data_IF_612822899903
#
_entry.id   IF_612822899903
#
_cell.length_a   1.000
_cell.length_b   1.000
_cell.length_c   1.000
_cell.angle_alpha   90.00
_cell.angle_beta   90.00
_cell.angle_gamma   90.00
#
_symmetry.space_group_name_H-M   'P 1'
#
loop_
_entity.id
_entity.type
_entity.pdbx_description
1 polymer ?
#
# COMPACT_ATOMS: atom_id res chain seq x y z
N UNK A 1 8.87 -12.95 10.91
CA UNK A 1 9.78 -13.67 10.67
C UNK A 1 8.74 -14.21 9.22
N UNK A 2 10.30 -13.67 7.82
CA UNK A 2 9.88 -13.85 6.49
C UNK A 2 11.01 -15.09 6.17
N UNK A 3 11.52 -15.81 7.33
CA UNK A 3 12.43 -16.86 6.36
C UNK A 3 11.80 -17.81 5.49
N UNK A 4 10.33 -17.96 5.25
CA UNK A 4 10.06 -18.12 3.71
C UNK A 4 8.39 -17.37 3.63
N UNK A 5 7.82 -16.68 2.56
CA UNK A 5 6.43 -16.32 2.31
C UNK A 5 5.49 -17.45 2.33
N UNK A 6 5.09 -17.32 3.64
CA UNK A 6 3.79 -17.75 4.19
C UNK A 6 2.28 -17.72 3.27
N UNK A 7 2.14 -18.26 2.74
CA UNK A 7 1.00 -18.20 1.92
C UNK A 7 -0.67 -17.98 2.33
N UNK A 8 -0.69 -19.02 3.86
CA UNK A 8 -1.40 -18.79 5.01
C UNK A 8 -1.34 -18.40 5.45
N UNK A 9 -0.73 -17.50 5.90
CA UNK A 9 -0.68 -15.92 6.40
C UNK A 9 -0.90 -14.60 5.72
N UNK A 10 -0.19 -14.62 4.37
CA UNK A 10 0.00 -13.55 3.25
C UNK A 10 -0.85 -13.83 2.31
N UNK A 11 -1.23 -12.93 1.46
CA UNK A 11 -1.14 -12.66 -0.24
C UNK A 11 -0.36 -11.49 -0.72
N UNK A 12 0.28 -12.08 -2.15
CA UNK A 12 0.49 -11.07 -2.69
C UNK A 12 -0.50 -10.03 -3.36
N UNK A 13 -0.45 -8.80 -3.78
CA UNK A 13 -1.05 -8.05 -4.45
C UNK A 13 -0.43 -8.49 -5.88
N UNK A 14 -1.30 -8.59 -6.88
CA UNK A 14 -1.08 -9.15 -8.24
C UNK A 14 -1.91 -8.73 -9.12
N UNK A 15 -2.09 -7.51 -10.28
CA UNK A 15 -2.65 -7.06 -11.70
C UNK A 15 -3.74 -6.11 -10.67
N UNK A 16 -3.40 -5.36 -9.38
CA UNK A 16 -4.50 -4.78 -8.98
C UNK A 16 -3.81 -3.52 -9.21
N UNK A 17 -4.49 -2.10 -8.52
CA UNK A 17 -4.01 -1.01 -8.16
C UNK A 17 -5.00 -0.34 -7.46
N UNK A 18 -4.27 0.55 -6.55
CA UNK A 18 -5.75 1.64 -6.00
C UNK A 18 -5.85 2.55 -6.59
N UNK A 19 -6.05 3.08 -8.13
CA UNK A 19 -6.15 3.84 -8.74
C UNK A 19 -7.55 4.26 -8.58
N UNK A 20 -8.08 5.10 -8.55
CA UNK A 20 -9.75 5.87 -8.20
C UNK A 20 -9.09 7.30 -9.32
N UNK A 21 -10.57 7.57 -9.93
CA UNK A 21 -10.48 8.87 -10.37
C UNK A 21 -10.00 10.18 -9.82
N UNK A 22 -9.55 9.64 -8.45
CA UNK A 22 -9.53 11.37 -7.40
C UNK A 22 -7.72 10.73 -6.90
N UNK A 23 -7.52 9.55 -7.12
CA UNK A 23 -5.81 9.06 -6.65
C UNK A 23 -4.65 9.42 -7.87
N UNK A 24 -4.94 8.84 -8.97
CA UNK A 24 -4.33 8.63 -10.47
C UNK A 24 -2.90 7.27 -10.34
N UNK A 25 -2.95 7.02 -8.86
CA UNK A 25 -1.76 6.10 -8.82
C UNK A 25 -1.31 5.63 -10.31
N UNK A 26 0.18 5.57 -10.10
CA UNK A 26 0.94 5.40 -11.24
C UNK A 26 0.99 3.99 -11.81
N UNK A 27 1.13 3.19 -10.22
CA UNK A 27 1.36 1.91 -10.88
C UNK A 27 0.63 0.91 -10.39
N UNK A 28 1.01 -0.56 -10.48
CA UNK A 28 -0.01 -1.74 -10.69
C UNK A 28 0.85 -2.54 -9.54
N UNK A 29 -0.29 -3.42 -9.05
CA UNK A 29 0.59 -4.33 -7.90
C UNK A 29 1.20 -5.73 -8.82
N UNK A 30 1.84 -5.69 -8.27
CA UNK A 30 2.44 -7.33 -9.05
C UNK A 30 3.25 -8.40 -7.96
N UNK A 31 2.84 -9.94 -7.74
CA UNK A 31 3.31 -10.61 -7.09
C UNK A 31 4.96 -10.92 -7.13
N UNK A 32 5.56 -10.73 -8.11
CA UNK A 32 6.99 -10.97 -8.26
C UNK A 32 7.47 -10.06 -7.60
N UNK A 33 7.04 -8.53 -7.45
CA UNK A 33 7.47 -7.03 -6.71
C UNK A 33 7.17 -7.84 -5.52
N UNK A 34 6.85 -8.90 -4.54
CA UNK A 34 6.72 -9.04 -3.22
C UNK A 34 7.70 -10.24 -3.09
N UNK A 35 8.97 -10.18 -2.32
CA UNK A 35 10.00 -11.24 -2.39
C UNK A 35 10.48 -11.58 -1.02
N UNK A 36 10.84 -12.62 -0.77
CA UNK A 36 12.12 -12.68 0.05
C UNK A 36 13.16 -13.30 -0.15
N UNK A 37 14.48 -12.13 0.18
CA UNK A 37 15.67 -11.99 -0.37
C UNK A 37 16.38 -13.12 0.29
N UNK A 38 17.83 -13.44 -0.46
CA UNK A 38 18.82 -14.56 0.38
C UNK A 38 18.92 -14.04 2.23
N UNK A 39 18.79 -12.98 2.52
CA UNK A 39 18.95 -12.68 4.24
C UNK A 39 17.41 -12.83 4.86
N UNK A 40 16.59 -13.63 4.20
CA UNK A 40 15.24 -14.10 4.68
C UNK A 40 14.86 -12.74 5.11
N UNK A 41 14.62 -11.51 4.07
CA UNK A 41 13.91 -10.35 4.19
C UNK A 41 12.68 -10.09 3.38
N UNK A 42 12.03 -9.60 3.78
CA UNK A 42 10.59 -9.41 3.02
C UNK A 42 11.10 -7.80 1.87
N UNK A 43 10.88 -8.03 0.43
CA UNK A 43 11.25 -7.03 -0.15
C UNK A 43 10.05 -6.64 -1.13
N UNK A 44 9.69 -5.40 -0.80
CA UNK A 44 8.67 -4.84 -1.45
C UNK A 44 9.23 -3.96 -2.65
N UNK A 45 9.09 -4.64 -4.37
CA UNK A 45 10.57 -3.17 -5.10
C UNK A 45 8.88 -2.79 -5.87
N UNK A 46 9.56 -1.65 -6.31
CA UNK A 46 9.04 -0.88 -7.16
C UNK A 46 9.74 -0.90 -8.50
N UNK A 47 9.36 -0.87 -10.04
CA UNK A 47 10.03 -1.11 -11.15
C UNK A 47 9.47 -0.45 -12.21
N UNK A 48 9.85 0.41 -12.68
CA UNK A 48 9.70 0.99 -14.21
C UNK A 48 8.93 -0.19 -15.57
N UNK A 49 8.08 -0.07 -15.90
CA UNK A 49 7.43 -0.55 -16.62
C UNK A 49 7.91 -0.36 -18.00
N UNK A 50 8.61 -1.05 -18.95
CA UNK A 50 8.81 -0.68 -20.09
C UNK A 50 7.25 -1.01 -20.89
N UNK A 51 7.16 -0.16 -21.81
CA UNK A 51 5.87 0.67 -22.46
C UNK A 51 6.37 -0.12 -23.59
N UNK A 52 7.23 -0.71 -24.06
CA UNK A 52 8.13 -0.52 -25.39
C UNK A 52 7.61 -2.02 -26.04
N UNK A 53 7.68 -2.64 -25.09
CA UNK A 53 7.10 -4.38 -25.73
C UNK A 53 6.04 -4.72 -25.35
N UNK A 54 5.20 -4.02 -24.48
CA UNK A 54 4.00 -4.30 -24.26
C UNK A 54 2.85 -4.41 -24.83
N UNK A 55 2.82 -3.95 -26.35
CA UNK A 55 2.08 -4.09 -27.07
C UNK A 55 2.14 -5.29 -28.01
N UNK A 56 2.94 -5.95 -27.93
CA UNK A 56 2.89 -7.08 -29.00
C UNK A 56 1.99 -8.43 -28.24
N UNK A 57 1.20 -8.41 -27.20
CA UNK A 57 0.73 -9.05 -26.51
C UNK A 57 -1.07 -8.79 -26.10
N UNK A 58 -1.43 -8.40 -26.47
CA UNK A 58 -2.75 -8.09 -27.07
C UNK A 58 -3.88 -7.67 -25.87
N UNK A 59 -3.69 -8.58 -25.00
CA UNK A 59 -4.67 -8.45 -23.69
C UNK A 59 -3.78 -7.57 -22.89
N UNK A 60 -2.59 -7.37 -22.60
CA UNK A 60 -1.62 -6.59 -21.62
C UNK A 60 -1.66 -5.56 -22.00
N UNK A 61 -1.56 -4.57 -23.61
CA UNK A 61 -1.79 -3.38 -24.21
C UNK A 61 -2.93 -2.61 -23.46
N UNK A 62 -4.21 -3.81 -23.54
CA UNK A 62 -5.40 -3.27 -22.99
C UNK A 62 -5.33 -2.79 -21.60
N UNK A 63 -5.01 -3.57 -21.14
CA UNK A 63 -4.73 -3.29 -19.19
C UNK A 63 -4.12 -1.75 -19.25
N UNK A 64 -2.87 -1.94 -20.04
CA UNK A 64 -1.85 -0.86 -19.43
C UNK A 64 -2.16 0.36 -20.12
N UNK A 65 -2.88 0.40 -21.09
CA UNK A 65 -3.55 1.39 -21.95
C UNK A 65 -4.77 2.21 -21.29
N UNK A 66 -5.23 1.11 -20.49
CA UNK A 66 -7.22 1.90 -20.22
C UNK A 66 -6.51 2.18 -18.60
N UNK A 67 -5.14 2.07 -17.93
CA UNK A 67 -4.94 2.03 -16.61
C UNK A 67 -3.91 3.31 -16.86
N UNK A 68 -3.02 3.47 -17.59
CA UNK A 68 -1.65 4.29 -18.03
C UNK A 68 -0.79 4.21 -16.74
N UNK A 69 -0.67 3.12 -16.56
CA UNK A 69 0.42 2.40 -15.48
C UNK A 69 1.79 2.72 -16.10
N UNK A 70 2.63 3.20 -15.21
CA UNK A 70 4.22 3.45 -15.61
C UNK A 70 5.01 2.72 -14.93
N UNK A 71 4.21 2.68 -13.47
CA UNK A 71 5.37 1.52 -12.45
C UNK A 71 4.54 0.04 -12.36
N UNK A 72 5.49 -0.93 -11.57
CA UNK A 72 4.91 -1.61 -11.04
C UNK A 72 5.79 -2.01 -9.47
N UNK A 73 4.46 -2.35 -8.61
CA UNK A 73 5.25 -2.14 -7.20
C UNK A 73 4.69 -3.52 -6.80
N UNK A 74 4.99 -3.96 -5.05
CA UNK A 74 4.76 -4.89 -4.36
C UNK A 74 3.97 -4.50 -3.05
N UNK A 75 2.61 -5.52 -2.95
CA UNK A 75 1.76 -5.01 -1.90
C UNK A 75 1.75 -6.62 -1.31
N UNK A 76 1.67 -6.27 -0.11
CA UNK A 76 1.41 -8.02 0.81
C UNK A 76 0.33 -7.48 1.62
N UNK A 77 -1.00 -8.75 1.76
CA UNK A 77 -1.80 -7.87 2.84
C UNK A 77 -2.02 -9.36 3.70
N UNK A 78 -2.72 -9.02 4.58
CA UNK A 78 -3.10 -10.80 5.80
C UNK A 78 -4.37 -11.06 5.14
N UNK A 79 -4.03 -13.13 5.29
CA UNK A 79 -5.54 -13.59 4.72
C UNK A 79 -6.38 -13.50 5.79
N UNK A 80 -6.14 -13.25 6.98
CA UNK A 80 -7.22 -13.18 8.38
C UNK A 80 -7.20 -11.76 8.37
N UNK A 81 -8.39 -11.27 8.97
CA UNK A 81 -9.04 -9.88 9.62
C UNK A 81 -8.60 -10.45 11.03
N UNK A 82 -8.28 -8.86 11.18
CA UNK A 82 -8.13 -8.78 13.46
C UNK A 82 -9.14 -7.82 13.47
N UNK A 83 -9.80 -8.01 14.79
CA UNK A 83 -10.84 -7.12 15.58
C UNK A 83 -9.94 -6.04 16.35
N UNK A 84 -8.99 -6.95 17.10
CA UNK A 84 -8.33 -6.36 18.15
C UNK A 84 -6.49 -6.82 17.84
N UNK A 85 -5.46 -6.01 18.26
CA UNK A 85 -3.86 -6.29 18.51
C UNK A 85 -2.95 -5.47 18.66
N UNK A 86 -1.94 -5.88 18.94
CA UNK A 86 -1.11 -5.26 18.41
C UNK A 86 -0.03 -5.42 16.92
N UNK A 87 -0.37 -4.04 16.47
CA UNK A 87 0.45 -4.46 14.81
C UNK A 87 1.75 -3.57 14.59
N UNK A 88 2.83 -4.63 14.64
CA UNK A 88 4.24 -3.88 14.08
C UNK A 88 4.75 -4.70 12.78
N UNK A 89 5.79 -3.74 12.33
CA UNK A 89 6.78 -3.87 11.33
C UNK A 89 8.25 -3.29 11.94
N UNK A 90 9.01 -4.34 11.13
CA UNK A 90 10.37 -3.55 11.34
C UNK A 90 10.72 -3.34 10.18
N UNK A 91 10.90 -2.33 9.21
CA UNK A 91 11.01 -1.63 8.10
C UNK A 91 12.14 -0.60 7.78
N UNK A 92 12.88 -0.66 6.96
CA UNK A 92 14.11 0.36 5.94
C UNK A 92 13.26 0.72 4.30
N UNK A 93 12.76 2.37 4.38
CA UNK A 93 11.73 2.95 3.74
C UNK A 93 12.72 3.08 2.67
N UNK A 94 11.84 3.11 1.39
CA UNK A 94 12.43 3.45 0.08
C UNK A 94 12.69 5.52 0.10
N UNK A 95 13.31 5.64 -0.46
CA UNK A 95 14.15 7.49 -0.52
C UNK A 95 13.77 7.50 -2.30
N UNK A 96 13.77 8.93 -2.46
CA UNK A 96 13.65 9.27 -4.14
C UNK A 96 11.89 9.87 -4.07
N UNK A 97 11.79 10.93 -5.18
CA UNK A 97 10.66 11.25 -5.55
C UNK A 97 9.60 10.04 -5.98
N UNK A 98 8.67 10.33 -5.50
CA UNK A 98 7.58 9.16 -6.07
C UNK A 98 7.40 8.05 -5.40
N UNK A 99 7.96 7.78 -3.95
CA UNK A 99 7.55 6.67 -3.32
C UNK A 99 6.74 7.19 -2.30
N UNK A 100 5.72 6.27 -1.89
CA UNK A 100 4.86 6.13 -1.13
C UNK A 100 4.72 5.03 -0.17
N UNK A 101 5.68 4.87 0.50
CA UNK A 101 5.91 3.33 1.20
C UNK A 101 4.94 3.07 2.27
N UNK A 102 3.71 2.66 2.85
CA UNK A 102 2.90 2.80 3.21
C UNK A 102 2.89 1.17 4.63
N UNK A 103 2.58 1.35 5.89
CA UNK A 103 1.84 0.30 6.18
C UNK A 103 0.40 0.37 7.52
N UNK A 104 -0.26 -0.25 6.96
CA UNK A 104 -1.88 0.04 7.62
C UNK A 104 -2.53 -0.82 7.47
N UNK A 105 -3.89 -0.60 7.71
CA UNK A 105 -4.96 -1.55 8.61
C UNK A 105 -6.27 -0.76 7.74
N UNK A 106 -6.96 -2.04 6.60
CA UNK A 106 -8.20 -1.56 6.05
C UNK A 106 -9.21 -2.41 6.73
N UNK A 107 -10.01 -1.81 6.55
CA UNK A 107 -11.85 -2.32 6.64
C UNK A 107 -12.22 -3.38 5.95
N UNK A 108 -11.71 -5.08 5.87
CA UNK A 108 -11.77 -5.38 4.72
C UNK A 108 -13.77 -5.99 4.81
N UNK A 109 -14.23 -5.50 5.63
CA UNK A 109 -16.00 -6.29 5.42
C UNK A 109 -16.81 -5.18 4.41
N UNK A 110 -16.22 -5.32 3.14
CA UNK A 110 -17.37 -4.69 2.21
C UNK A 110 -18.46 -5.87 2.07
N UNK A 111 -19.60 -5.78 3.03
CA UNK A 111 -20.36 -7.06 2.80
C UNK A 111 -21.85 -6.73 2.55
N UNK A 112 -21.97 -5.19 1.79
CA UNK A 112 -23.57 -4.95 1.31
C UNK A 112 -23.11 -3.83 -0.08
N UNK A 113 -23.44 -4.09 -1.21
CA UNK A 113 -23.93 -3.22 -2.07
C UNK A 113 -24.30 -1.68 -1.63
N UNK A 114 -25.53 -2.17 -0.55
CA UNK A 114 -25.86 -1.42 -0.39
C UNK A 114 -25.48 -0.40 1.06
N UNK A 115 -24.20 -0.79 1.62
CA UNK A 115 -23.28 -0.13 2.92
C UNK A 115 -22.12 0.22 2.47
N UNK A 116 -22.01 0.96 1.29
CA UNK A 116 -20.32 1.22 0.76
C UNK A 116 -20.17 2.17 1.35
N UNK A 117 -20.38 2.31 2.74
CA UNK A 117 -19.76 3.47 3.53
C UNK A 117 -19.21 3.51 4.74
N UNK A 118 -18.98 2.40 4.97
CA UNK A 118 -17.90 1.99 6.34
C UNK A 118 -16.76 1.67 5.78
N UNK A 119 -15.70 3.17 5.81
CA UNK A 119 -14.46 3.16 5.44
C UNK A 119 -13.92 3.49 6.77
N UNK A 120 -12.70 2.60 7.31
CA UNK A 120 -12.15 3.36 8.25
C UNK A 120 -10.84 2.44 7.71
N UNK A 121 -9.84 3.35 7.80
CA UNK A 121 -8.18 3.26 8.12
C UNK A 121 -7.34 3.54 9.19
N UNK A 122 -6.02 3.09 9.45
CA UNK A 122 -5.53 3.52 10.37
C UNK A 122 -3.92 3.00 9.22
N UNK A 123 -3.34 4.45 9.21
CA UNK A 123 -2.00 4.74 9.08
C UNK A 123 -0.98 4.54 9.95
N UNK A 124 -0.33 2.97 10.32
CA UNK A 124 0.34 3.10 11.22
C UNK A 124 1.51 4.10 11.07
N UNK A 125 2.13 3.80 9.33
CA UNK A 125 2.93 5.00 9.08
C UNK A 125 2.44 5.18 7.43
N UNK A 126 2.84 6.44 6.61
CA UNK A 126 2.97 6.50 5.05
C UNK A 126 4.37 7.55 5.21
N UNK A 127 5.28 7.18 4.27
CA UNK A 127 6.16 7.74 3.44
C UNK A 127 5.99 8.60 2.61
N UNK A 128 6.70 9.93 2.84
CA UNK A 128 6.74 10.11 1.24
C UNK A 128 7.97 10.13 0.77
N UNK A 129 8.23 9.70 -0.06
CA UNK A 129 10.20 9.39 -0.68
C UNK A 129 11.49 10.33 -0.65
N UNK A 130 10.40 11.64 -0.82
CA UNK A 130 11.61 12.86 -1.02
C UNK A 130 11.78 13.62 0.15
N UNK A 131 10.86 13.08 1.18
CA UNK A 131 10.93 13.42 2.63
C UNK A 131 11.48 12.46 3.69
N UNK A 132 13.03 11.64 3.51
CA UNK A 132 13.82 10.08 4.06
C UNK A 132 13.81 10.70 5.44
N UNK A 133 13.21 11.69 6.46
CA UNK A 133 13.24 11.89 7.82
C UNK A 133 12.08 12.12 8.37
N UNK A 134 10.96 11.55 7.41
CA UNK A 134 9.81 12.08 7.61
C UNK A 134 8.84 10.86 7.72
N UNK A 135 7.87 10.54 8.79
CA UNK A 135 6.69 9.35 8.28
C UNK A 135 5.39 10.30 9.04
N UNK A 136 3.82 10.23 8.44
CA UNK A 136 2.79 10.01 8.63
C UNK A 136 1.98 9.17 9.02
N UNK A 137 1.18 9.68 10.19
CA UNK A 137 0.32 8.43 11.22
C UNK A 137 -0.75 9.14 10.81
N UNK A 138 -1.71 8.20 10.51
CA UNK A 138 -3.60 9.57 10.05
C UNK A 138 -4.44 7.61 10.44
N UNK A 139 -5.65 7.78 10.81
CA UNK A 139 -6.96 7.39 10.97
C UNK A 139 -7.57 8.15 10.31
N UNK A 140 -8.50 7.86 9.13
CA UNK A 140 -9.46 7.87 8.40
C UNK A 140 -10.91 7.48 8.53
N UNK A 141 -12.01 7.85 8.96
CA UNK A 141 -13.23 7.04 9.16
C UNK A 141 -13.95 8.17 8.19
N UNK A 142 -15.48 7.28 8.01
CA UNK A 142 -16.18 7.85 7.46
C UNK A 142 -17.74 7.52 8.08
N UNK A 143 -18.23 7.98 8.91
CA UNK A 143 -19.65 8.55 9.13
C UNK A 143 -20.92 8.22 8.35
N UNK A 144 -21.44 7.28 7.94
CA UNK A 144 -22.83 7.44 6.84
C UNK A 144 -23.87 7.43 7.05
N UNK A 145 -24.52 8.75 6.85
CA UNK A 145 -26.32 8.72 6.11
C UNK A 145 -26.09 8.72 5.13
N UNK A 146 -27.41 8.27 4.70
CA UNK A 146 -27.06 7.94 2.98
C UNK A 146 -27.04 8.93 2.41
N UNK A 147 -25.83 9.33 1.67
CA UNK A 147 -25.20 9.26 0.30
C UNK A 147 -24.08 10.42 1.02
N UNK A 148 -22.58 10.55 0.93
CA UNK A 148 -21.48 11.44 1.70
C UNK A 148 -21.75 12.46 0.97
N UNK A 149 -22.36 13.52 0.81
CA UNK A 149 -21.10 14.33 0.14
C UNK A 149 -20.71 15.76 0.94
N UNK A 150 -20.10 14.73 2.42
CA UNK A 150 -19.23 15.12 2.97
C UNK A 150 -17.78 14.67 2.74
N UNK A 151 -16.69 15.66 2.66
CA UNK A 151 -14.97 15.02 2.41
C UNK A 151 -14.87 13.60 3.41
N UNK A 152 -14.12 13.02 2.91
CA UNK A 152 -13.60 12.10 4.12
C UNK A 152 -13.22 12.65 5.44
N UNK A 153 -13.76 12.03 6.51
CA UNK A 153 -13.00 12.65 7.72
C UNK A 153 -11.57 12.21 8.07
N UNK A 154 -10.71 13.22 8.47
CA UNK A 154 -9.63 13.25 9.14
C UNK A 154 -9.15 12.57 10.23
N UNK A 155 -8.49 11.76 10.84
CA UNK A 155 -7.88 12.32 12.65
C UNK A 155 -6.72 13.47 11.95
N UNK A 156 -5.98 13.55 13.25
CA UNK A 156 -4.98 14.41 13.20
C UNK A 156 -3.73 13.38 12.72
N UNK A 157 -3.31 14.01 11.38
CA UNK A 157 -2.16 13.47 10.90
C UNK A 157 -1.35 14.33 11.59
N UNK A 158 0.19 13.14 12.20
CA UNK A 158 0.93 13.53 13.19
C UNK A 158 1.95 13.04 12.01
N UNK A 159 2.83 13.99 12.00
CA UNK A 159 4.14 13.80 11.24
C UNK A 159 5.40 13.81 11.90
N UNK A 160 5.96 12.65 12.12
CA UNK A 160 7.03 12.20 12.99
C UNK A 160 8.43 12.29 12.41
N UNK A 161 9.27 13.13 12.88
CA UNK A 161 10.47 13.43 12.25
C UNK A 161 11.47 13.52 13.19
N UNK A 162 12.48 12.27 13.03
CA UNK A 162 13.38 11.82 13.79
C UNK A 162 14.88 11.54 13.43
N UNK A 163 14.93 10.55 12.33
CA UNK A 163 16.13 9.93 11.92
C UNK A 163 15.89 9.53 10.31
N UNK A 164 16.81 9.45 9.36
CA UNK A 164 16.71 8.96 8.12
C UNK A 164 16.13 7.36 8.05
N UNK A 165 15.19 7.31 7.79
CA UNK A 165 14.02 6.47 8.05
C UNK A 165 14.89 5.16 6.37
N UNK A 166 15.47 6.03 5.60
CA UNK A 166 15.91 5.24 3.94
C UNK A 166 17.22 4.42 4.64
N UNK A 167 18.25 5.19 5.62
CA UNK A 167 19.43 4.00 6.16
C UNK A 167 19.50 3.19 6.67
N UNK A 168 18.71 2.93 7.65
CA UNK A 168 18.41 1.60 8.53
C UNK A 168 17.26 1.24 9.00
N UNK A 169 17.01 -0.24 9.77
CA UNK A 169 15.12 -0.63 9.77
C UNK A 169 14.89 0.20 10.97
N UNK A 170 13.69 0.27 11.21
CA UNK A 170 13.09 0.95 12.05
C UNK A 170 12.08 0.46 13.04
N UNK A 171 11.46 0.25 14.21
CA UNK A 171 10.18 -0.14 14.05
C UNK A 171 8.84 0.64 14.24
N UNK A 172 8.21 0.34 13.58
CA UNK A 172 6.97 1.18 13.78
C UNK A 172 5.63 0.26 14.12
N UNK A 173 4.65 0.63 14.97
CA UNK A 173 3.61 -0.37 15.64
C UNK A 173 2.29 0.69 15.93
N UNK A 174 1.47 0.14 16.59
CA UNK A 174 0.21 0.73 16.98
C UNK A 174 -0.70 -0.30 17.63
#
# INVERSE_FOLDING_TARGET
>A
DFSSFNTAIWYKGDNNSHKSKETEEPQIYKKENAYINYDGKLVLVTRAIDTSNICQYGTFCQYYNEGGHKYSSGMISSVASYKYGYFEIKAKLPTGQGYWPAFWLWNANKSSPDTDYWYNEIDIFEGIGCLSDSVTCNVHWNFVTPKPQEPDLHGNIDTIRAVNYSQQYHWYGV
#
